data_IF_253050695061
#
_entry.id   IF_253050695061
#
_cell.length_a   1.000
_cell.length_b   1.000
_cell.length_c   1.000
_cell.angle_alpha   90.00
_cell.angle_beta   90.00
_cell.angle_gamma   90.00
#
_symmetry.space_group_name_H-M   'P 1'
#
loop_
_entity.id
_entity.type
_entity.pdbx_description
1 polymer ?
#
# COMPACT_ATOMS: atom_id res chain seq x y z
N UNK A 1 3.62 27.80 8.24
CA UNK A 1 3.98 26.07 8.60
C UNK A 1 3.08 25.94 9.52
N UNK A 2 1.98 25.53 9.03
CA UNK A 2 1.30 24.77 9.22
C UNK A 2 1.88 23.31 10.36
N UNK A 3 1.27 23.49 11.92
CA UNK A 3 2.31 22.14 12.45
C UNK A 3 0.54 21.03 12.15
N UNK A 4 0.67 20.50 11.09
CA UNK A 4 -0.19 18.92 11.16
C UNK A 4 -0.38 18.04 12.73
N UNK A 5 -1.22 18.40 13.43
CA UNK A 5 -1.85 17.49 14.68
C UNK A 5 -2.61 16.21 14.31
N UNK A 6 -1.93 15.15 13.99
CA UNK A 6 -3.03 13.67 14.40
C UNK A 6 -3.51 13.62 15.38
N UNK A 7 -4.64 13.68 15.98
CA UNK A 7 -5.13 13.31 17.20
C UNK A 7 -5.89 12.28 17.52
N UNK A 8 -5.16 11.14 17.85
CA UNK A 8 -5.72 10.31 18.31
C UNK A 8 -6.53 10.15 19.21
N UNK A 9 -7.83 9.36 18.82
CA UNK A 9 -8.99 9.62 20.22
C UNK A 9 -9.14 7.91 20.52
N UNK A 10 -9.04 7.96 21.81
CA UNK A 10 -8.58 6.31 22.47
C UNK A 10 -9.86 6.20 23.34
N UNK A 11 -11.12 5.37 23.43
CA UNK A 11 -12.18 4.53 24.20
C UNK A 11 -11.34 3.29 24.33
N UNK A 12 -11.28 3.34 25.63
CA UNK A 12 -10.61 1.72 26.46
C UNK A 12 -11.28 1.45 27.58
N UNK A 13 -12.06 0.55 27.87
CA UNK A 13 -12.25 0.12 29.17
C UNK A 13 -11.60 -0.36 29.96
N UNK A 14 -10.95 0.14 31.19
CA UNK A 14 -10.10 -0.19 31.95
C UNK A 14 -9.93 0.56 33.57
N UNK A 15 -9.13 -0.08 34.49
CA UNK A 15 -8.84 0.04 35.80
C UNK A 15 -7.39 1.27 35.89
N UNK A 16 -7.84 1.53 36.91
CA UNK A 16 -6.72 2.82 37.37
C UNK A 16 -5.10 2.58 37.58
N UNK A 17 -4.51 2.70 36.76
CA UNK A 17 -2.68 3.02 36.31
C UNK A 17 -2.47 3.67 35.48
N UNK A 18 -1.42 4.44 35.56
CA UNK A 18 -0.56 5.41 34.96
C UNK A 18 0.32 4.28 34.14
N UNK A 19 0.58 4.18 32.66
CA UNK A 19 1.39 3.38 32.19
C UNK A 19 2.75 3.84 32.76
N UNK A 20 3.85 3.12 33.22
CA UNK A 20 4.85 3.26 33.94
C UNK A 20 5.94 3.28 33.40
N UNK A 21 6.07 2.61 32.04
CA UNK A 21 7.13 2.91 31.26
C UNK A 21 6.09 2.59 29.29
N UNK A 22 6.33 3.86 28.80
CA UNK A 22 5.86 3.74 27.24
C UNK A 22 7.44 3.52 26.85
N UNK A 23 7.64 2.84 25.74
CA UNK A 23 8.53 2.12 24.88
C UNK A 23 8.03 2.48 24.05
N UNK A 24 9.11 2.78 22.49
CA UNK A 24 8.64 2.96 21.29
C UNK A 24 9.45 2.21 20.11
N UNK A 25 8.73 1.79 19.43
CA UNK A 25 9.44 0.96 18.04
C UNK A 25 8.77 1.23 17.33
N UNK A 26 9.36 1.04 15.83
CA UNK A 26 8.82 0.76 14.63
C UNK A 26 9.80 1.61 13.39
N UNK A 27 9.24 2.00 11.90
CA UNK A 27 9.80 2.33 11.45
C UNK A 27 9.39 1.97 10.14
N UNK A 28 10.03 2.66 9.21
CA UNK A 28 9.67 2.19 7.55
C UNK A 28 9.58 1.20 7.65
N UNK A 29 8.31 0.47 7.04
CA UNK A 29 8.47 -0.89 6.17
C UNK A 29 9.70 -1.24 5.12
N UNK A 30 10.90 -1.07 5.74
CA UNK A 30 11.83 -1.61 4.46
C UNK A 30 12.15 -2.78 3.93
N UNK A 31 11.02 -3.06 2.75
CA UNK A 31 11.65 -4.18 1.79
C UNK A 31 12.53 -3.65 1.09
N UNK A 32 13.25 -4.51 1.70
CA UNK A 32 15.21 -4.65 0.59
C UNK A 32 14.18 -6.09 -0.28
N UNK A 33 14.32 -5.12 -1.91
CA UNK A 33 13.80 -5.97 -3.13
C UNK A 33 14.98 -6.47 -3.44
N UNK A 34 14.97 -7.37 -4.04
CA UNK A 34 16.33 -8.26 -4.33
C UNK A 34 16.52 -7.57 -5.98
N UNK A 35 17.66 -7.37 -5.87
CA UNK A 35 18.27 -6.62 -7.02
C UNK A 35 17.99 -7.41 -8.12
N UNK A 36 17.39 -6.68 -9.43
CA UNK A 36 17.05 -7.90 -11.04
C UNK A 36 15.86 -8.67 -10.80
N UNK A 37 14.94 -8.71 -10.07
CA UNK A 37 13.71 -8.84 -9.59
C UNK A 37 12.85 -8.61 -10.17
N UNK A 38 12.13 -9.35 -10.89
CA UNK A 38 10.90 -8.52 -11.51
C UNK A 38 9.53 -9.32 -10.92
N UNK A 39 8.81 -8.03 -10.73
CA UNK A 39 7.48 -8.38 -10.02
C UNK A 39 6.47 -9.38 -11.02
N UNK A 40 6.96 -9.68 -12.12
CA UNK A 40 6.40 -10.60 -12.93
C UNK A 40 7.39 -11.43 -13.35
N UNK A 41 7.82 -12.76 -13.25
CA UNK A 41 8.48 -13.57 -13.77
C UNK A 41 8.70 -13.53 -15.34
N UNK A 42 9.79 -13.74 -15.73
CA UNK A 42 9.70 -14.07 -17.60
C UNK A 42 9.03 -15.36 -18.00
N UNK A 43 9.34 -16.06 -16.90
CA UNK A 43 8.57 -17.38 -16.73
C UNK A 43 6.84 -17.07 -17.07
N UNK A 44 6.51 -16.23 -15.77
CA UNK A 44 4.87 -16.16 -15.62
C UNK A 44 4.22 -15.00 -16.98
N UNK A 45 5.05 -14.37 -17.33
CA UNK A 45 5.19 -13.80 -18.84
C UNK A 45 4.89 -14.30 -20.08
N UNK A 46 5.88 -15.31 -20.30
CA UNK A 46 5.28 -16.39 -21.11
C UNK A 46 4.44 -17.31 -21.25
N UNK A 47 4.27 -17.67 -19.98
CA UNK A 47 3.16 -18.31 -20.44
C UNK A 47 1.75 -17.46 -19.63
N UNK A 48 1.88 -16.55 -19.54
CA UNK A 48 0.43 -15.46 -20.06
C UNK A 48 0.70 -15.38 -21.43
N UNK A 49 1.55 -15.20 -22.06
CA UNK A 49 1.15 -14.65 -23.48
C UNK A 49 1.31 -16.61 -24.36
N UNK A 50 1.40 -17.35 -23.58
CA UNK A 50 1.22 -18.91 -24.22
C UNK A 50 -0.45 -18.78 -24.26
N UNK A 51 -1.65 -18.18 -23.18
CA UNK A 51 -2.33 -18.33 -22.88
C UNK A 51 -3.44 -17.58 -23.21
N UNK A 52 -3.02 -16.15 -23.34
CA UNK A 52 -3.89 -15.07 -23.77
C UNK A 52 -4.26 -15.10 -25.15
N UNK A 53 -6.06 -14.97 -25.15
CA UNK A 53 -6.47 -14.64 -26.89
C UNK A 53 -5.60 -13.48 -27.62
N UNK A 54 -5.05 -13.30 -29.01
CA UNK A 54 -5.00 -12.49 -29.63
C UNK A 54 -5.89 -11.28 -30.17
N UNK A 55 -5.99 -10.00 -29.81
CA UNK A 55 -6.72 -9.51 -30.62
C UNK A 55 -6.30 -8.77 -31.84
N UNK A 56 -7.50 -8.14 -33.19
CA UNK A 56 -6.95 -8.08 -33.98
C UNK A 56 -6.83 -6.23 -34.09
N UNK A 57 -6.28 -5.42 -33.63
CA UNK A 57 -6.18 -3.98 -33.68
C UNK A 57 -5.97 -3.60 -35.44
N UNK A 58 -6.57 -2.80 -35.15
CA UNK A 58 -6.45 -1.40 -36.47
C UNK A 58 -5.23 -0.71 -36.42
N UNK A 59 -4.17 -0.89 -37.14
CA UNK A 59 -3.02 -0.46 -37.25
C UNK A 59 -3.55 1.04 -37.97
N UNK A 60 -3.93 1.27 -38.10
CA UNK A 60 -4.32 2.58 -38.64
C UNK A 60 -4.84 3.59 -37.68
N UNK A 61 -5.46 2.90 -36.31
CA UNK A 61 -6.05 3.60 -35.17
C UNK A 61 -4.54 4.06 -34.20
N UNK A 62 -4.04 5.28 -34.15
CA UNK A 62 -2.75 5.71 -33.53
C UNK A 62 -2.99 6.73 -32.37
N UNK A 63 -4.88 6.33 -31.83
CA UNK A 63 -5.07 7.50 -31.12
C UNK A 63 -4.37 7.03 -29.59
N UNK A 64 -3.89 7.76 -28.85
CA UNK A 64 -3.25 7.93 -27.37
C UNK A 64 -4.01 7.43 -26.10
N UNK A 65 -4.08 6.30 -26.26
CA UNK A 65 -5.35 5.60 -25.03
C UNK A 65 -4.79 6.57 -23.59
N UNK A 66 -5.37 7.37 -23.27
CA UNK A 66 -5.67 7.87 -21.62
C UNK A 66 -6.20 6.76 -20.48
N UNK A 67 -5.14 6.58 -19.55
CA UNK A 67 -5.79 5.84 -18.47
C UNK A 67 -6.59 6.91 -17.61
N UNK A 68 -7.74 6.34 -17.12
CA UNK A 68 -8.39 6.74 -15.69
C UNK A 68 -7.60 6.20 -14.50
N UNK A 69 -7.61 6.61 -13.16
CA UNK A 69 -7.08 5.48 -12.06
C UNK A 69 -7.88 4.29 -12.11
N UNK A 70 -6.94 3.09 -11.56
CA UNK A 70 -7.38 1.41 -11.58
C UNK A 70 -7.73 1.67 -9.99
N UNK A 71 -7.75 2.41 -9.37
CA UNK A 71 -8.33 1.98 -8.15
C UNK A 71 -9.66 2.82 -7.89
N UNK A 72 -10.80 1.59 -7.69
CA UNK A 72 -12.05 2.29 -6.90
C UNK A 72 -12.20 2.90 -5.62
N UNK A 73 -12.88 3.85 -5.16
CA UNK A 73 -13.11 4.07 -3.74
C UNK A 73 -12.13 5.06 -3.39
N UNK A 74 -11.71 6.23 -4.20
CA UNK A 74 -11.05 6.93 -3.52
C UNK A 74 -9.86 7.35 -4.63
N UNK A 75 -9.40 6.50 -5.19
CA UNK A 75 -8.35 6.44 -6.14
C UNK A 75 -6.92 6.72 -5.43
N UNK A 76 -5.81 6.56 -6.49
CA UNK A 76 -4.39 6.74 -5.95
C UNK A 76 -3.77 7.97 -6.16
N UNK A 77 -4.35 8.58 -6.98
CA UNK A 77 -4.32 10.41 -7.25
C UNK A 77 -5.16 11.43 -6.34
N UNK A 78 -5.71 10.44 -5.51
CA UNK A 78 -6.64 11.85 -4.46
C UNK A 78 -6.02 11.30 -3.61
N UNK A 79 -4.96 12.70 -2.93
CA UNK A 79 -4.82 13.15 -1.91
C UNK A 79 -5.42 12.99 -0.36
N UNK A 80 -6.59 13.49 -1.02
CA UNK A 80 -8.27 13.44 0.38
C UNK A 80 -8.51 12.21 0.16
N UNK A 81 -8.31 10.63 -0.30
CA UNK A 81 -8.57 9.44 -0.31
C UNK A 81 -8.85 9.23 1.18
N UNK A 82 -10.03 8.56 1.41
CA UNK A 82 -10.45 8.10 2.61
C UNK A 82 -9.70 6.95 2.85
N UNK A 83 -9.59 5.73 2.10
CA UNK A 83 -9.27 4.85 2.21
C UNK A 83 -7.62 4.68 2.32
N UNK A 84 -6.89 5.46 1.65
CA UNK A 84 -5.57 5.36 1.71
C UNK A 84 -4.33 4.89 1.08
N UNK A 85 -5.06 4.93 -0.06
CA UNK A 85 -4.14 4.49 -1.26
C UNK A 85 -2.95 5.33 -1.59
N UNK A 86 -1.78 4.35 -1.93
CA UNK A 86 -0.34 5.27 -2.22
C UNK A 86 0.35 4.49 -3.09
N UNK A 87 0.70 4.87 -4.00
CA UNK A 87 1.99 4.63 -4.67
C UNK A 87 3.04 4.12 -4.48
N UNK A 88 3.64 2.78 -3.67
CA UNK A 88 5.27 2.58 -3.59
C UNK A 88 5.99 2.41 -4.31
N UNK A 89 5.63 2.48 -5.64
CA UNK A 89 6.75 1.98 -6.66
C UNK A 89 6.36 2.63 -7.69
N UNK A 90 6.71 3.62 -8.58
CA UNK A 90 6.91 3.75 -10.18
C UNK A 90 7.82 3.26 -11.08
N UNK A 91 7.71 2.69 -12.52
CA UNK A 91 8.42 2.41 -13.37
C UNK A 91 10.24 2.90 -13.15
N UNK A 92 10.76 1.77 -12.95
CA UNK A 92 12.56 2.15 -12.86
C UNK A 92 12.85 2.63 -14.39
N UNK A 93 13.15 3.78 -14.55
CA UNK A 93 14.05 4.10 -15.59
C UNK A 93 15.05 3.60 -16.20
N UNK A 94 16.07 3.26 -15.00
CA UNK A 94 17.31 2.85 -15.09
C UNK A 94 17.20 1.44 -15.44
N UNK A 95 17.88 0.83 -16.90
CA UNK A 95 18.15 -0.26 -16.98
C UNK A 95 19.20 -0.77 -16.67
N UNK A 96 20.52 -0.20 -15.82
CA UNK A 96 21.62 -0.67 -15.22
C UNK A 96 21.65 -1.62 -14.40
N UNK A 97 21.43 -2.94 -14.36
CA UNK A 97 21.23 -3.76 -13.09
C UNK A 97 21.92 -3.03 -11.74
N UNK A 98 21.44 -2.91 -11.00
CA UNK A 98 21.77 -2.20 -9.35
C UNK A 98 21.26 -0.79 -9.05
N UNK A 99 20.86 -0.04 -10.34
CA UNK A 99 20.61 1.18 -10.15
C UNK A 99 19.40 1.77 -10.60
N UNK A 100 19.02 2.56 -9.72
CA UNK A 100 17.30 2.51 -9.92
C UNK A 100 17.07 4.47 -10.21
N UNK A 101 15.95 4.66 -10.97
CA UNK A 101 14.96 5.83 -11.06
C UNK A 101 14.04 6.16 -11.23
N UNK A 102 13.10 6.93 -10.93
CA UNK A 102 12.12 7.00 -11.18
C UNK A 102 11.66 8.24 -12.38
N UNK A 103 10.30 8.40 -12.87
CA UNK A 103 10.16 9.19 -13.73
C UNK A 103 10.47 11.23 -13.33
N UNK A 104 10.46 11.22 -11.93
CA UNK A 104 10.72 12.42 -11.27
C UNK A 104 12.01 12.42 -10.63
N UNK A 105 13.28 11.71 -11.48
CA UNK A 105 14.42 11.54 -11.38
C UNK A 105 15.21 11.40 -9.67
N UNK A 106 13.76 10.04 -8.67
CA UNK A 106 13.97 10.42 -7.89
C UNK A 106 14.36 8.84 -7.53
N UNK A 107 14.52 8.30 -6.34
CA UNK A 107 14.25 6.65 -6.21
C UNK A 107 13.15 5.99 -5.57
N UNK A 108 12.00 6.18 -5.82
CA UNK A 108 10.73 5.81 -5.55
C UNK A 108 10.75 4.35 -6.42
N UNK A 109 11.19 3.44 -5.97
CA UNK A 109 11.35 2.25 -7.28
C UNK A 109 12.37 1.12 -7.05
N UNK A 110 12.21 -0.02 -7.69
CA UNK A 110 13.11 -1.10 -7.48
C UNK A 110 14.09 -1.41 -8.69
N UNK A 111 15.12 -2.30 -8.93
CA UNK A 111 15.74 -2.17 -9.82
C UNK A 111 14.79 -3.25 -10.86
N UNK A 112 14.81 -3.11 -11.95
CA UNK A 112 13.59 -3.54 -12.80
C UNK A 112 12.49 -3.47 -13.08
N UNK A 113 11.89 -2.97 -11.99
CA UNK A 113 10.45 -2.44 -11.75
C UNK A 113 9.60 -1.89 -13.14
N UNK A 114 8.54 -2.85 -13.59
CA UNK A 114 7.90 -2.40 -14.75
C UNK A 114 6.52 -1.53 -14.67
N UNK A 115 6.23 -1.61 -13.44
CA UNK A 115 4.81 -0.99 -13.68
C UNK A 115 4.84 0.26 -12.21
N UNK A 116 3.50 0.35 -11.50
CA UNK A 116 3.46 1.19 -10.92
C UNK A 116 2.25 0.02 -9.49
N UNK A 117 3.45 0.30 -8.22
CA UNK A 117 2.90 -0.65 -7.31
C UNK A 117 1.75 0.15 -6.56
N UNK A 118 0.85 0.24 -6.17
CA UNK A 118 -0.64 0.87 -5.62
C UNK A 118 -1.00 -0.05 -4.64
N UNK A 119 -0.56 0.33 -3.17
CA UNK A 119 -0.65 -0.49 -2.00
C UNK A 119 -2.17 0.36 -1.36
N UNK A 120 -2.75 -0.79 -0.56
CA UNK A 120 -4.13 -0.70 0.66
C UNK A 120 -3.46 -0.32 1.78
N UNK A 121 -3.91 -0.19 2.70
CA UNK A 121 -3.58 -0.04 4.29
C UNK A 121 -3.14 -0.74 5.30
N UNK A 122 -3.62 -2.44 4.07
CA UNK A 122 -3.07 -3.76 4.75
C UNK A 122 -4.17 -4.82 3.90
N UNK A 123 -4.17 -5.94 5.07
CA UNK A 123 -4.84 -7.72 4.70
C UNK A 123 -6.20 -7.02 5.12
N UNK A 124 -6.19 -6.31 5.95
CA UNK A 124 -8.20 -5.80 6.54
C UNK A 124 -8.54 -5.48 5.51
N UNK A 125 -8.24 -4.79 4.78
CA UNK A 125 -8.94 -3.83 3.21
C UNK A 125 -8.92 -4.67 2.81
N UNK A 126 -7.91 -5.61 2.01
CA UNK A 126 -8.29 -6.95 1.23
C UNK A 126 -8.89 -7.59 1.50
N UNK A 127 -9.00 -8.26 3.17
CA UNK A 127 -10.19 -9.25 3.00
C UNK A 127 -11.55 -8.63 3.36
N UNK A 128 -11.62 -7.10 3.64
CA UNK A 128 -13.10 -7.24 3.59
C UNK A 128 -13.48 -6.28 2.21
N UNK A 129 -12.67 -6.42 1.28
CA UNK A 129 -12.65 -6.31 -0.60
C UNK A 129 -12.99 -4.89 -0.60
N UNK A 130 -12.07 -3.91 0.39
CA UNK A 130 -12.87 -2.39 0.35
C UNK A 130 -12.16 -1.94 -1.17
N UNK A 131 -11.33 -2.20 -1.64
CA UNK A 131 -10.77 -1.20 -2.74
C UNK A 131 -11.29 -2.01 -3.62
N UNK A 132 -11.85 -2.20 -5.01
CA UNK A 132 -11.85 -2.81 -6.28
C UNK A 132 -10.61 -2.19 -7.31
N UNK A 133 -10.52 -3.04 -7.91
CA UNK A 133 -9.70 -2.72 -9.52
C UNK A 133 -10.72 -2.38 -9.99
N UNK A 134 -10.55 -1.28 -10.89
CA UNK A 134 -11.31 -1.26 -12.03
C UNK A 134 -10.65 -0.96 -13.47
N UNK A 135 -11.43 -1.11 -14.57
CA UNK A 135 -10.64 -0.64 -15.89
C UNK A 135 -9.93 0.86 -16.25
N UNK A 136 -8.93 0.87 -16.26
CA UNK A 136 -8.66 2.16 -16.35
C UNK A 136 -8.88 2.83 -17.87
N UNK A 137 -9.21 2.06 -18.66
CA UNK A 137 -9.32 2.17 -19.94
C UNK A 137 -9.98 1.30 -20.59
N UNK A 138 -10.88 2.03 -21.72
CA UNK A 138 -11.82 0.29 -22.47
C UNK A 138 -11.06 -0.08 -23.39
N UNK A 139 -11.53 -1.42 -23.25
CA UNK A 139 -11.02 -2.31 -23.71
C UNK A 139 -11.48 -3.88 -24.23
N UNK A 140 -10.79 -4.93 -24.45
CA UNK A 140 -11.05 -6.66 -24.40
C UNK A 140 -10.64 -7.13 -23.67
N UNK A 141 -10.67 -8.17 -22.38
CA UNK A 141 -10.00 -8.74 -21.81
C UNK A 141 -9.41 -9.79 -22.67
N UNK A 142 -7.95 -9.94 -22.80
CA UNK A 142 -7.02 -10.58 -23.42
C UNK A 142 -6.30 -12.12 -22.24
N UNK A 143 -6.42 -11.48 -21.58
CA UNK A 143 -6.11 -12.76 -19.91
C UNK A 143 -6.83 -12.67 -18.79
N UNK A 144 -7.42 -13.11 -18.28
CA UNK A 144 -7.99 -13.47 -16.51
C UNK A 144 -7.61 -14.62 -16.00
N UNK A 145 -7.16 -14.68 -14.92
CA UNK A 145 -6.37 -15.87 -14.31
C UNK A 145 -7.23 -15.67 -12.89
N UNK A 146 -7.98 -16.43 -11.82
CA UNK A 146 -8.14 -16.43 -10.59
C UNK A 146 -7.79 -17.56 -9.78
N UNK A 147 -7.78 -17.72 -8.40
CA UNK A 147 -7.36 -18.87 -7.75
C UNK A 147 -6.55 -19.15 -6.87
N UNK A 148 -5.65 -17.83 -7.07
CA UNK A 148 -4.16 -18.15 -6.43
C UNK A 148 -4.04 -17.82 -5.03
N UNK A 149 -3.10 -18.28 -4.26
CA UNK A 149 -2.91 -17.59 -3.11
C UNK A 149 -2.39 -16.14 -3.22
N UNK A 150 -3.67 -15.43 -2.30
CA UNK A 150 -3.66 -13.99 -2.29
C UNK A 150 -2.54 -13.39 -0.78
N UNK A 151 -2.24 -14.02 0.08
CA UNK A 151 -1.85 -13.45 1.32
C UNK A 151 -0.29 -13.65 1.37
N UNK A 152 0.40 -13.03 0.51
CA UNK A 152 1.56 -13.25 0.70
C UNK A 152 2.30 -12.01 1.48
N UNK A 153 3.31 -12.04 2.33
CA UNK A 153 3.98 -11.23 2.91
C UNK A 153 5.69 -11.18 2.87
N UNK A 154 5.72 -12.08 1.48
CA UNK A 154 7.67 -11.94 1.39
C UNK A 154 7.45 -12.98 -0.06
N UNK A 155 8.62 -12.51 -0.81
CA UNK A 155 8.07 -12.90 -2.38
C UNK A 155 8.69 -14.13 -2.29
N UNK A 156 8.25 -15.20 -3.23
CA UNK A 156 8.17 -16.52 -3.20
C UNK A 156 8.15 -16.42 -4.74
N UNK A 157 9.27 -16.87 -5.30
CA UNK A 157 9.85 -17.43 -6.57
C UNK A 157 8.68 -18.53 -7.45
N UNK A 158 8.34 -17.90 -8.65
CA UNK A 158 7.26 -18.74 -9.05
C UNK A 158 6.30 -19.01 -8.69
N UNK A 159 5.90 -18.03 -7.57
CA UNK A 159 4.31 -18.04 -7.52
C UNK A 159 3.73 -17.05 -8.58
N UNK A 160 2.22 -17.83 -8.90
CA UNK A 160 1.81 -17.24 -9.99
C UNK A 160 0.76 -16.21 -9.40
N UNK A 161 0.65 -15.15 -9.93
CA UNK A 161 -0.54 -13.96 -9.69
C UNK A 161 -2.13 -13.96 -10.11
N UNK A 162 -2.73 -14.02 -9.24
CA UNK A 162 -4.34 -13.64 -10.02
C UNK A 162 -3.99 -12.15 -10.26
N UNK A 163 -4.64 -12.38 -11.97
CA UNK A 163 -4.90 -11.21 -12.63
C UNK A 163 -5.59 -10.95 -14.03
N UNK A 164 -5.78 -9.66 -14.71
CA UNK A 164 -6.17 -9.35 -15.81
C UNK A 164 -5.34 -8.49 -16.66
N UNK A 165 -5.30 -9.07 -17.88
CA UNK A 165 -4.61 -8.14 -18.90
C UNK A 165 -5.97 -7.52 -19.61
N UNK A 166 -5.99 -6.28 -20.72
CA UNK A 166 -6.89 -5.36 -21.19
C UNK A 166 -6.40 -5.18 -22.07
N UNK A 167 -6.54 -5.29 -23.83
CA UNK A 167 -6.18 -4.90 -24.68
C UNK A 167 -6.97 -3.78 -25.12
N UNK A 168 -6.05 -2.70 -25.59
CA UNK A 168 -6.81 -1.30 -26.10
C UNK A 168 -6.51 -1.22 -27.21
N UNK A 169 -7.54 -0.13 -28.01
CA UNK A 169 -7.60 -0.32 -29.41
C UNK A 169 -6.72 0.50 -29.99
N UNK A 170 -5.71 0.49 -30.02
CA UNK A 170 -4.01 0.96 -30.18
C UNK A 170 -3.20 -0.06 -29.85
N UNK A 171 -3.67 -0.98 -29.15
CA UNK A 171 -2.61 -2.03 -29.22
C UNK A 171 -1.55 -2.02 -27.76
N UNK A 172 -2.32 -1.15 -27.30
CA UNK A 172 -1.27 -0.90 -25.87
C UNK A 172 -2.42 -1.80 -25.04
N UNK A 173 -1.55 -2.51 -23.73
CA UNK A 173 -2.14 -3.38 -23.23
C UNK A 173 -2.38 -3.15 -21.81
N UNK A 174 -3.14 -2.71 -20.72
CA UNK A 174 -2.79 -2.72 -19.20
C UNK A 174 -3.39 -3.63 -18.50
N UNK A 175 -1.73 -4.55 -17.79
CA UNK A 175 -1.75 -5.52 -16.93
C UNK A 175 -2.33 -5.31 -15.56
N UNK A 176 -3.00 -5.62 -14.86
CA UNK A 176 -3.75 -5.58 -13.41
C UNK A 176 -3.36 -7.13 -12.94
N UNK A 177 -2.18 -6.71 -11.44
CA UNK A 177 -1.22 -7.85 -11.01
C UNK A 177 -1.99 -7.67 -9.42
N UNK A 178 -1.89 -9.09 -8.90
CA UNK A 178 -1.53 -9.23 -7.60
C UNK A 178 -3.10 -9.53 -6.60
N UNK A 179 -4.06 -9.69 -7.80
CA UNK A 179 -5.67 -9.35 -7.40
C UNK A 179 -5.42 -10.39 -6.17
N UNK A 180 -6.70 -10.06 -5.38
CA UNK A 180 -7.79 -10.76 -4.71
C UNK A 180 -7.92 -12.06 -4.87
N UNK A 181 -7.62 -13.36 -4.27
CA UNK A 181 -8.18 -14.82 -4.90
C UNK A 181 -9.72 -14.82 -4.72
N UNK A 182 -10.68 -15.67 -6.03
CA UNK A 182 -12.03 -15.41 -6.22
C UNK A 182 -12.25 -14.15 -6.08
N UNK A 183 -11.84 -13.28 -6.82
CA UNK A 183 -12.42 -11.93 -7.04
C UNK A 183 -11.91 -11.24 -8.02
N UNK A 184 -11.48 -11.95 -9.29
CA UNK A 184 -11.68 -11.53 -10.50
C UNK A 184 -12.96 -11.98 -10.68
N UNK A 185 -13.55 -10.78 -11.70
CA UNK A 185 -15.10 -10.02 -11.66
C UNK A 185 -15.14 -10.21 -13.42
N UNK A 186 -14.62 -10.68 -14.20
CA UNK A 186 -14.53 -10.45 -16.11
C UNK A 186 -14.07 -11.85 -16.34
N UNK A 187 -13.98 -12.06 -17.58
CA UNK A 187 -13.27 -12.84 -18.10
C UNK A 187 -12.98 -12.78 -19.90
N UNK A 188 -12.13 -13.83 -19.68
CA UNK A 188 -11.06 -13.87 -21.54
C UNK A 188 -12.09 -13.48 -22.70
N UNK A 189 -12.18 -12.47 -23.39
CA UNK A 189 -12.75 -11.99 -24.53
C UNK A 189 -14.04 -11.32 -24.32
N UNK A 190 -14.16 -10.65 -22.68
CA UNK A 190 -15.28 -9.82 -22.27
C UNK A 190 -14.66 -8.23 -23.02
N UNK A 191 -15.89 -7.30 -23.55
CA UNK A 191 -15.08 -5.55 -23.69
C UNK A 191 -15.77 -4.96 -22.41
N UNK A 192 -14.93 -4.32 -22.16
CA UNK A 192 -15.37 -3.64 -20.79
C UNK A 192 -15.23 -2.14 -21.08
N UNK A 193 -15.48 -0.82 -20.41
CA UNK A 193 -15.42 0.03 -20.51
C UNK A 193 -14.84 0.95 -19.28
N UNK A 194 -14.54 1.84 -19.06
CA UNK A 194 -13.98 2.90 -18.08
C UNK A 194 -14.54 2.65 -16.66
N UNK A 195 -14.05 2.03 -15.49
CA UNK A 195 -14.89 2.18 -14.00
C UNK A 195 -15.40 0.88 -14.03
N UNK A 196 -15.16 -0.32 -15.32
CA UNK A 196 -15.49 -1.77 -14.47
C UNK A 196 -14.83 -2.23 -13.89
N UNK A 197 -16.13 -3.15 -12.73
CA UNK A 197 -14.80 -3.24 -11.65
C UNK A 197 -14.38 -5.08 -12.32
N UNK A 198 -12.90 -5.17 -12.46
CA UNK A 198 -11.86 -6.14 -12.56
C UNK A 198 -11.95 -7.55 -11.76
N UNK A 199 -11.50 -6.96 -10.54
CA UNK A 199 -11.40 -7.48 -9.20
C UNK A 199 -11.14 -6.50 -8.31
N UNK A 200 -10.21 -7.49 -7.37
CA UNK A 200 -9.87 -6.55 -5.96
C UNK A 200 -8.46 -7.21 -5.40
N UNK A 201 -8.00 -5.84 -4.71
CA UNK A 201 -6.67 -5.43 -4.31
C UNK A 201 -5.99 -6.76 -3.99
N UNK A 202 -5.34 -7.59 -3.88
CA UNK A 202 -4.36 -8.67 -3.45
C UNK A 202 -3.41 -8.98 -2.76
N UNK A 203 -2.69 -9.84 -2.75
CA UNK A 203 -1.04 -10.04 -2.71
C UNK A 203 -0.80 -11.30 -3.29
N UNK A 204 -1.18 -11.86 -4.01
CA UNK A 204 -1.39 -12.86 -4.81
C UNK A 204 0.24 -12.97 -5.83
N UNK A 205 0.55 -13.84 -6.10
CA UNK A 205 1.76 -13.91 -6.86
C UNK A 205 3.70 -13.50 -6.33
N UNK A 206 4.47 -12.79 -6.47
CA UNK A 206 5.46 -12.57 -6.09
C UNK A 206 5.32 -10.96 -5.46
N UNK A 207 4.14 -11.31 -4.37
CA UNK A 207 4.15 -10.06 -3.83
C UNK A 207 4.57 -10.17 -2.12
N UNK A 208 4.77 -8.67 -1.46
CA UNK A 208 5.00 -9.34 0.03
C UNK A 208 3.99 -8.22 0.93
N UNK A 209 2.84 -7.52 0.40
CA UNK A 209 1.93 -6.74 0.75
C UNK A 209 0.38 -6.65 -0.06
N UNK A 210 -0.65 -6.14 0.35
CA UNK A 210 -1.43 -6.02 -0.67
C UNK A 210 -1.44 -4.33 -1.38
N UNK A 211 -1.23 -5.01 -2.74
CA UNK A 211 -1.25 -3.86 -3.69
C UNK A 211 -1.58 -4.06 -4.89
N UNK A 212 -2.27 -3.41 -5.89
CA UNK A 212 -2.20 -3.30 -7.26
C UNK A 212 -0.92 -3.02 -8.02
N UNK A 213 -0.14 -4.44 -8.55
CA UNK A 213 0.89 -3.64 -10.18
C UNK A 213 -0.02 -3.41 -11.21
N UNK A 214 -0.02 -2.42 -11.83
CA UNK A 214 -0.68 -1.40 -12.58
C UNK A 214 0.81 -1.00 -13.88
N UNK A 215 1.11 -2.60 -14.94
CA UNK A 215 1.81 -2.13 -15.73
C UNK A 215 1.32 -2.10 -17.19
N UNK A 216 1.76 -1.24 -18.00
CA UNK A 216 1.44 -0.61 -19.25
C UNK A 216 2.45 -0.93 -20.78
N UNK A 217 1.92 -2.12 -21.07
CA UNK A 217 2.74 -2.38 -22.05
C UNK A 217 2.28 -1.71 -23.73
N UNK A 218 3.31 -1.47 -24.51
CA UNK A 218 3.19 -0.99 -25.91
C UNK A 218 2.38 -2.87 -26.71
N UNK A 219 2.07 -1.92 -27.94
CA UNK A 219 1.64 -3.26 -28.84
C UNK A 219 3.38 -4.17 -29.23
N UNK A 220 4.51 -3.26 -29.02
CA UNK A 220 5.62 -4.00 -29.45
C UNK A 220 6.26 -5.18 -28.19
N UNK A 221 5.43 -5.04 -27.15
CA UNK A 221 5.73 -5.47 -26.31
C UNK A 221 6.57 -5.05 -25.16
N UNK A 222 6.58 -3.27 -25.49
CA UNK A 222 8.04 -3.10 -24.75
C UNK A 222 6.87 -2.16 -23.36
N UNK A 223 7.62 -1.83 -22.36
CA UNK A 223 6.97 -1.20 -21.30
C UNK A 223 6.55 0.21 -21.46
N UNK A 224 5.66 0.60 -20.80
CA UNK A 224 5.22 2.18 -20.85
C UNK A 224 5.33 2.60 -19.86
N UNK A 225 6.21 3.77 -19.39
CA UNK A 225 5.88 4.69 -18.17
C UNK A 225 4.79 5.16 -18.67
N UNK A 226 3.24 5.47 -17.02
CA UNK A 226 2.52 6.08 -17.82
C UNK A 226 2.42 7.21 -17.23
N UNK A 227 3.75 7.87 -16.19
CA UNK A 227 3.63 9.49 -15.71
C UNK A 227 4.75 10.06 -16.34
N UNK A 228 4.30 11.35 -16.70
CA UNK A 228 4.86 12.29 -17.05
C UNK A 228 6.25 12.78 -16.20
N UNK A 229 7.31 13.26 -16.52
CA UNK A 229 8.10 13.87 -15.48
C UNK A 229 9.53 14.25 -15.97
N UNK A 230 10.82 14.46 -15.32
CA UNK A 230 11.90 14.79 -15.63
C UNK A 230 12.89 14.16 -16.49
N UNK A 231 12.31 12.85 -15.92
CA UNK A 231 13.25 11.30 -16.35
C UNK A 231 11.72 10.70 -16.68
N UNK A 232 11.02 11.14 -16.93
CA UNK A 232 10.20 9.86 -17.95
C UNK A 232 10.35 9.86 -19.18
N UNK A 233 9.93 8.90 -20.00
CA UNK A 233 10.00 8.53 -21.56
C UNK A 233 9.20 9.24 -22.26
N UNK A 234 8.28 10.29 -21.72
CA UNK A 234 7.36 10.53 -22.65
C UNK A 234 6.09 11.26 -21.97
N UNK A 235 4.79 11.79 -22.76
CA UNK A 235 3.93 12.14 -22.27
C UNK A 235 3.35 11.44 -21.40
N UNK A 236 2.25 12.09 -20.05
CA UNK A 236 1.77 11.50 -19.42
C UNK A 236 0.33 10.84 -20.57
N UNK A 237 0.55 9.28 -19.74
CA UNK A 237 -0.87 8.51 -20.51
C UNK A 237 -2.09 8.52 -19.28
N UNK A 238 -1.64 9.39 -18.10
CA UNK A 238 -2.78 9.51 -17.33
C UNK A 238 -4.05 10.46 -17.79
N UNK A 239 -5.09 10.21 -18.06
CA UNK A 239 -6.11 11.52 -18.31
C UNK A 239 -6.11 12.50 -17.41
N UNK A 240 -5.54 12.44 -16.11
CA UNK A 240 -5.69 13.72 -15.25
C UNK A 240 -4.02 13.26 -14.09
N UNK A 241 -3.03 13.30 -14.60
CA UNK A 241 -2.13 13.36 -13.63
C UNK A 241 -2.19 14.12 -12.71
N UNK A 242 -2.37 13.96 -11.40
CA UNK A 242 -2.57 14.85 -10.43
C UNK A 242 -1.19 14.81 -9.71
N UNK A 243 -0.67 15.69 -8.87
CA UNK A 243 0.53 16.06 -8.30
C UNK A 243 0.49 14.66 -6.91
N UNK A 244 1.52 13.89 -7.29
CA UNK A 244 1.59 12.08 -6.65
C UNK A 244 2.33 12.28 -5.53
N UNK A 245 2.94 10.71 -5.00
CA UNK A 245 3.61 10.58 -3.63
C UNK A 245 5.31 10.77 -3.85
N UNK A 246 5.82 11.79 -3.07
CA UNK A 246 6.58 12.96 -3.79
C UNK A 246 6.76 13.97 -3.62
N UNK A 247 5.80 14.70 -3.86
CA UNK A 247 5.67 16.43 -3.60
C UNK A 247 5.37 16.81 -2.35
N UNK A 248 6.23 17.06 -1.71
CA UNK A 248 6.32 17.15 -0.36
C UNK A 248 5.73 18.43 0.26
N UNK A 249 4.89 19.26 -1.09
CA UNK A 249 4.40 20.48 -0.70
C UNK A 249 2.72 20.09 -1.20
N UNK A 250 1.68 19.18 -1.49
CA UNK A 250 0.78 18.41 -1.62
C UNK A 250 0.36 17.43 0.12
N UNK A 251 1.47 16.59 0.66
CA UNK A 251 1.01 15.83 1.71
C UNK A 251 1.41 16.17 2.98
N UNK A 252 0.21 15.73 3.49
CA UNK A 252 -1.18 15.70 5.44
C UNK A 252 -0.35 14.37 5.25
N UNK A 253 0.43 14.40 6.77
CA UNK A 253 0.41 12.75 7.23
C UNK A 253 -0.74 12.41 7.96
N UNK A 254 -0.96 11.35 7.31
CA UNK A 254 -2.41 10.41 8.03
C UNK A 254 -2.60 9.47 8.74
N UNK A 255 -3.33 9.30 9.66
CA UNK A 255 -3.27 7.90 10.59
C UNK A 255 -3.90 7.16 9.24
N UNK A 256 -3.98 5.77 9.03
CA UNK A 256 -4.26 5.10 7.98
C UNK A 256 -5.13 3.82 9.15
N UNK A 257 -4.71 3.24 10.24
CA UNK A 257 -4.88 2.58 10.84
C UNK A 257 -4.00 2.50 12.32
N UNK A 258 -4.99 2.23 13.53
CA UNK A 258 -4.95 1.73 14.79
C UNK A 258 -4.87 0.34 15.27
N UNK A 259 -4.59 0.33 16.16
CA UNK A 259 -4.40 -1.38 16.36
C UNK A 259 -4.31 -1.33 18.32
N UNK A 260 -5.04 -2.20 18.98
CA UNK A 260 -4.57 -2.24 20.54
C UNK A 260 -4.71 -3.86 20.81
N UNK A 261 -3.76 -4.28 21.44
CA UNK A 261 -3.32 -5.50 21.45
C UNK A 261 -2.63 -5.37 22.79
N UNK A 262 -2.73 -7.53 23.19
CA UNK A 262 -2.04 -7.69 24.58
C UNK A 262 -0.65 -8.10 24.11
N UNK A 263 -0.45 -8.68 23.06
CA UNK A 263 0.51 -9.18 22.48
C UNK A 263 1.59 -9.33 22.52
N UNK A 264 2.35 -10.27 23.43
CA UNK A 264 3.77 -10.12 23.92
C UNK A 264 4.72 -9.68 22.88
N UNK A 265 5.35 -8.46 22.47
CA UNK A 265 6.39 -8.73 21.50
C UNK A 265 7.70 -8.92 22.05
N UNK A 266 8.17 -10.22 21.45
CA UNK A 266 9.63 -10.54 22.01
C UNK A 266 10.60 -9.78 20.40
N UNK A 267 10.22 -9.12 19.26
CA UNK A 267 10.91 -8.94 18.77
C UNK A 267 10.09 -7.60 17.31
N UNK A 268 10.59 -7.19 16.87
CA UNK A 268 9.95 -6.46 15.83
C UNK A 268 9.83 -7.18 14.41
N UNK A 269 10.21 -8.09 14.35
CA UNK A 269 9.83 -9.00 13.17
C UNK A 269 8.33 -9.89 13.48
N UNK A 270 7.97 -9.99 14.50
CA UNK A 270 6.88 -10.68 15.40
C UNK A 270 5.74 -9.72 15.23
N UNK A 271 5.82 -8.46 15.78
CA UNK A 271 4.87 -7.19 15.50
C UNK A 271 4.67 -7.16 13.61
N UNK A 272 5.57 -7.02 12.97
CA UNK A 272 5.52 -6.96 11.46
C UNK A 272 4.88 -7.26 11.05
N UNK A 273 4.87 -8.76 11.44
CA UNK A 273 4.52 -10.00 10.63
C UNK A 273 2.89 -10.30 11.10
N UNK A 274 2.50 -10.14 12.12
CA UNK A 274 1.15 -9.85 13.08
C UNK A 274 0.38 -8.49 12.23
N UNK A 275 0.95 -7.39 12.17
CA UNK A 275 0.32 -6.24 11.60
C UNK A 275 -0.15 -6.18 10.46
N UNK A 276 0.95 -6.78 9.19
CA UNK A 276 1.19 -7.19 7.53
C UNK A 276 0.08 -8.37 7.29
N UNK A 277 -0.52 -9.24 8.40
CA UNK A 277 -1.37 -10.26 8.50
C UNK A 277 -2.95 -10.06 9.11
N UNK A 278 -2.54 -8.71 9.80
CA UNK A 278 -3.66 -8.58 10.70
C UNK A 278 -4.60 -9.45 11.26
N UNK A 279 -3.54 -10.49 11.90
CA UNK A 279 -3.92 -11.61 13.13
C UNK A 279 -4.09 -11.06 14.54
N UNK A 280 -3.97 -9.86 14.43
CA UNK A 280 -3.85 -9.06 15.85
C UNK A 280 -5.46 -9.12 16.44
N UNK A 281 -5.72 -9.54 17.61
CA UNK A 281 -7.23 -9.21 18.30
C UNK A 281 -6.89 -8.09 18.69
N UNK A 282 -8.10 -7.12 18.39
CA UNK A 282 -8.11 -5.90 18.97
C UNK A 282 -8.70 -5.95 20.16
N UNK A 283 -8.31 -5.84 20.94
CA UNK A 283 -8.24 -6.11 22.77
C UNK A 283 -9.08 -5.00 22.41
N UNK A 284 -10.46 -5.30 23.27
CA UNK A 284 -11.50 -4.58 23.74
C UNK A 284 -11.16 -4.28 25.66
N UNK A 285 -10.25 -5.11 25.95
CA UNK A 285 -10.15 -5.56 27.53
C UNK A 285 -8.43 -5.63 27.33
N UNK A 286 -8.16 -4.86 28.97
CA UNK A 286 -6.72 -5.46 28.97
C UNK A 286 -7.13 -5.56 30.56
N UNK A 287 -6.39 -6.80 30.97
CA UNK A 287 -6.08 -7.38 32.58
C UNK A 287 -5.04 -6.51 32.91
N UNK A 288 -5.89 -6.28 34.46
CA UNK A 288 -4.84 -5.42 35.53
C UNK A 288 -3.02 -6.27 35.56
N UNK A 289 -2.61 -5.23 35.25
CA UNK A 289 -0.74 -5.44 35.35
C UNK A 289 -0.69 -6.08 34.16
N UNK A 290 -1.47 -6.33 32.95
CA UNK A 290 -1.45 -6.79 31.91
C UNK A 290 -0.49 -5.90 30.73
N UNK A 291 0.32 -6.19 29.93
CA UNK A 291 1.11 -5.56 28.79
C UNK A 291 -0.28 -5.27 27.85
N UNK A 292 -0.01 -3.88 27.28
CA UNK A 292 -0.46 -3.99 26.10
C UNK A 292 0.54 -3.21 25.08
N UNK A 293 0.02 -3.53 23.67
CA UNK A 293 0.80 -2.64 22.33
C UNK A 293 -0.64 -1.57 21.66
N UNK A 294 -0.11 -0.79 21.11
CA UNK A 294 -0.68 -0.01 20.48
C UNK A 294 0.39 0.24 19.04
N UNK A 295 -0.16 0.02 17.83
CA UNK A 295 0.45 0.27 16.77
C UNK A 295 -0.57 1.27 16.23
N UNK A 296 0.53 1.87 15.37
CA UNK A 296 -0.17 3.39 14.22
C UNK A 296 0.51 3.11 12.90
N UNK A 297 -0.46 2.92 11.70
CA UNK A 297 0.23 2.56 10.43
C UNK A 297 -0.36 4.28 9.96
N UNK A 298 0.79 4.97 9.84
CA UNK A 298 0.76 6.48 9.09
C UNK A 298 1.69 6.73 7.60
N UNK A 299 0.55 6.87 7.16
CA UNK A 299 0.92 7.76 5.78
C UNK A 299 2.01 8.57 5.89
N UNK A 300 3.16 9.46 4.80
CA UNK A 300 3.59 10.46 4.92
C UNK A 300 3.94 11.45 6.29
N UNK A 301 4.63 10.39 6.93
CA UNK A 301 4.73 11.20 8.51
C UNK A 301 6.63 12.01 8.03
N UNK A 302 6.39 13.29 8.38
CA UNK A 302 7.32 13.63 8.88
C UNK A 302 8.27 13.76 10.36
N UNK A 303 9.61 13.93 9.70
CA UNK A 303 10.63 14.04 11.64
C UNK A 303 10.14 15.14 12.35
N UNK A 304 9.40 16.03 11.46
CA UNK A 304 8.49 17.35 12.63
C UNK A 304 7.16 17.16 12.92
N UNK A 305 6.48 16.27 12.64
CA UNK A 305 5.25 15.88 13.05
C UNK A 305 5.43 15.62 14.74
N UNK A 306 3.94 15.24 15.30
CA UNK A 306 3.42 15.06 16.34
C UNK A 306 2.66 14.01 16.43
N UNK A 307 2.45 12.98 16.78
CA UNK A 307 1.89 11.90 17.37
C UNK A 307 1.25 11.84 18.62
N UNK A 308 0.37 12.73 18.64
CA UNK A 308 -0.72 12.95 19.91
C UNK A 308 -1.14 11.49 20.20
N UNK A 309 -1.11 10.87 21.68
CA UNK A 309 -1.52 10.04 21.93
C UNK A 309 -2.37 10.24 23.71
N UNK A 310 -3.85 10.42 23.52
CA UNK A 310 -4.87 10.84 24.68
C UNK A 310 -5.21 9.58 25.31
N UNK A 311 -5.42 9.66 26.43
CA UNK A 311 -6.23 8.78 26.95
C UNK A 311 -7.21 8.96 27.64
N UNK A 312 -8.48 8.92 27.87
CA UNK A 312 -9.56 9.56 28.58
C UNK A 312 -10.12 8.23 29.00
N UNK A 313 -11.33 8.82 30.96
CA UNK A 313 -11.66 7.53 31.58
C UNK A 313 -13.36 8.04 31.54
N UNK A 314 -14.15 7.32 31.26
CA UNK A 314 -15.49 7.72 31.16
C UNK A 314 -16.08 8.66 30.71
N UNK A 315 -15.10 9.07 28.85
CA UNK A 315 -14.82 10.31 28.94
C UNK A 315 -14.27 11.39 28.76
N UNK A 316 -14.12 11.74 30.07
CA UNK A 316 -12.82 12.81 30.77
C UNK A 316 -11.50 12.33 30.21
N UNK A 317 -10.55 13.65 30.39
CA UNK A 317 -9.09 13.62 29.76
C UNK A 317 -8.72 13.35 31.04
N UNK A 318 -7.81 12.20 30.53
CA UNK A 318 -6.75 12.02 32.25
C UNK A 318 -5.63 12.45 31.42
N UNK A 319 -4.69 12.04 30.04
CA UNK A 319 -3.40 12.38 29.98
C UNK A 319 -2.80 12.59 28.50
N UNK A 320 -2.17 12.84 28.01
CA UNK A 320 -1.32 13.05 27.13
C UNK A 320 0.34 12.63 26.76
N UNK A 321 0.52 12.33 25.93
CA UNK A 321 1.58 11.76 25.01
C UNK A 321 1.82 12.10 24.01
N UNK A 322 2.98 12.96 24.19
CA UNK A 322 3.26 13.40 22.41
C UNK A 322 4.77 12.99 22.08
N UNK A 323 4.63 12.84 20.62
CA UNK A 323 5.99 11.65 20.04
C UNK A 323 5.92 12.29 18.73
N UNK A 324 7.44 13.09 18.42
CA UNK A 324 8.03 13.53 17.53
C UNK A 324 8.87 12.24 17.19
N UNK A 325 9.06 11.98 16.10
CA UNK A 325 9.29 10.78 14.87
C UNK A 325 11.02 11.22 14.87
N UNK A 326 10.95 12.04 14.29
CA UNK A 326 12.55 12.61 14.50
C UNK A 326 13.62 12.85 15.24
N UNK A 327 12.95 12.90 16.66
CA UNK A 327 13.76 12.74 18.10
C UNK A 327 14.19 11.21 18.58
N UNK A 328 13.25 9.79 17.27
CA UNK A 328 13.28 9.05 17.90
C UNK A 328 14.96 8.28 17.55
N UNK A 329 15.32 7.16 18.51
CA UNK A 329 16.91 6.40 17.35
C UNK A 329 16.07 5.48 16.73
N UNK A 330 14.87 5.36 16.15
CA UNK A 330 14.34 4.49 15.04
C UNK A 330 14.32 4.93 14.04
N UNK A 331 14.24 6.53 13.45
CA UNK A 331 14.24 7.51 12.70
C UNK A 331 15.31 7.63 12.13
N UNK A 332 15.37 7.07 11.01
CA UNK A 332 16.77 6.67 9.70
C UNK A 332 17.30 7.99 9.53
N UNK A 333 18.75 8.02 9.72
CA UNK A 333 19.58 9.19 9.64
C UNK A 333 20.09 9.40 8.02
N UNK A 334 19.19 10.97 8.22
CA UNK A 334 19.08 11.49 6.29
C UNK A 334 17.72 11.49 5.80
N UNK A 335 16.67 10.75 6.81
CA UNK A 335 15.65 10.76 6.14
C UNK A 335 15.08 11.39 5.96
N UNK A 336 14.63 12.32 5.25
CA UNK A 336 13.20 13.49 5.28
C UNK A 336 11.80 13.58 5.54
N UNK A 337 11.86 11.98 5.37
CA UNK A 337 10.14 11.27 5.63
C UNK A 337 9.61 10.40 4.96
N UNK A 338 8.89 9.31 5.74
CA UNK A 338 8.60 8.16 5.52
C UNK A 338 7.45 8.72 4.75
N UNK A 339 7.18 7.54 3.22
CA UNK A 339 5.85 7.01 2.52
C UNK A 339 4.60 6.46 3.59
N UNK A 340 5.22 5.50 3.76
CA UNK A 340 4.53 4.56 4.76
C UNK A 340 5.24 4.37 5.84
N UNK A 341 4.93 4.33 7.25
CA UNK A 341 5.66 3.66 8.19
C UNK A 341 4.81 3.17 9.16
N UNK A 342 5.35 1.99 10.09
CA UNK A 342 4.76 1.89 11.42
C UNK A 342 5.38 2.04 12.43
N UNK A 343 4.45 2.29 13.46
CA UNK A 343 5.12 3.02 14.86
C UNK A 343 3.95 2.16 16.00
N UNK A 344 5.00 1.21 16.69
CA UNK A 344 4.23 0.90 18.18
C UNK A 344 4.63 1.28 19.17
N UNK A 345 3.89 1.39 20.27
CA UNK A 345 3.72 1.94 21.21
C UNK A 345 3.51 0.69 22.57
N UNK A 346 4.35 0.41 23.40
CA UNK A 346 4.03 -1.16 23.82
C UNK A 346 4.38 -0.09 25.66
N UNK A 347 4.03 -0.97 26.65
CA UNK A 347 3.71 -1.08 28.05
C UNK A 347 3.28 -1.56 28.84
N UNK A 348 3.14 -1.89 30.49
CA UNK A 348 2.56 -2.54 31.46
C UNK A 348 1.39 -1.18 31.69
N UNK A 349 -0.03 -1.77 31.70
CA UNK A 349 -0.58 -0.82 32.50
C UNK A 349 -0.70 -1.35 34.38
N UNK A 350 0.02 -0.40 35.10
CA UNK A 350 0.06 -0.66 36.99
C UNK A 350 -1.83 -0.56 37.41
N UNK A 351 -1.89 -1.38 37.60
CA UNK A 351 -3.40 -1.43 38.72
C UNK A 351 -2.99 -1.01 39.98
N UNK A 352 -2.70 -0.09 40.21
CA UNK A 352 -2.52 0.70 41.46
C UNK A 352 -4.32 0.47 42.13
N UNK A 353 -4.62 0.66 43.32
CA UNK A 353 -5.56 0.29 44.18
C UNK A 353 -6.60 1.13 43.68
N UNK A 354 -7.02 1.68 42.28
CA UNK A 354 -7.87 2.16 41.48
C UNK A 354 -9.01 1.68 40.84
N UNK A 355 -10.35 1.88 40.91
CA UNK A 355 -11.32 1.59 40.36
C UNK A 355 -11.10 1.46 39.27
N UNK A 356 -12.11 0.02 38.79
CA UNK A 356 -12.44 -0.14 37.35
C UNK A 356 -13.29 0.71 36.72
N UNK A 357 -13.18 1.16 35.24
CA UNK A 357 -13.48 2.22 34.29
C UNK A 357 -13.16 2.00 33.06
N UNK A 358 -13.80 2.83 32.57
CA UNK A 358 -14.26 2.92 30.93
C UNK A 358 -13.10 4.15 30.59
N UNK A 359 -12.24 3.26 29.55
CA UNK A 359 -11.40 4.38 29.31
C UNK A 359 -10.93 4.36 27.28
#
# INVERSE_FOLDING_TARGET
>A
MFKNYITLLFLVSFLVGQPREINFGGGPHQIEYPTGLKCISEEERSFVREHRIEVDHDETMRDTVLFQDPMGNGGMMNINDSVGHQIWNYVDQNSSLGWILDYTCNYVTYDGHQGTDIVIPGFYYMDEMITPIVAAAPGIVTYSHDGEFDRQTYWINGAVANGVIVSHSNGTEAWYWHMKTNSVAVATGDNIEIGDTLGFVGSSGFSSAPHLHFEVEAASGNFIDPWEGPCGDGPSLWADQLPFVGDTSVYESKLLQYLTTSYPINNNIDVLNYVLIENLPDLTHINPGGDYLAAVYVRNLFPTDTLKRRFYRDGNFVDEYNWVPGNSNYWGTGVTYYTTSLWYFWGSWDTGNDALGDW
#
